data_IF_625084325386
#
_entry.id   IF_625084325386
#
_cell.length_a   1.000
_cell.length_b   1.000
_cell.length_c   1.000
_cell.angle_alpha   90.00
_cell.angle_beta   90.00
_cell.angle_gamma   90.00
#
_symmetry.space_group_name_H-M   'P 1'
#
loop_
_entity.id
_entity.type
_entity.pdbx_description
1 polymer ?
#
# COMPACT_ATOMS: atom_id res chain seq x y z
N UNK A 1 -38.64 41.00 -12.67
CA UNK A 1 -37.22 41.21 -12.76
C UNK A 1 -37.53 39.42 -12.02
N UNK A 2 -36.96 38.25 -12.62
CA UNK A 2 -36.46 37.18 -11.76
C UNK A 2 -35.29 37.29 -11.17
N UNK A 3 -35.93 36.97 -9.16
CA UNK A 3 -34.90 36.81 -8.45
C UNK A 3 -34.48 34.96 -9.07
N UNK A 4 -33.96 34.94 -8.87
CA UNK A 4 -33.03 33.36 -9.01
C UNK A 4 -32.80 33.09 -7.52
N UNK A 5 -33.37 32.62 -6.96
CA UNK A 5 -32.94 31.94 -5.72
C UNK A 5 -32.06 30.41 -5.75
N UNK A 6 -30.61 31.30 -5.87
CA UNK A 6 -29.27 30.32 -5.80
C UNK A 6 -29.46 29.63 -4.72
N UNK A 7 -30.15 28.02 -4.33
CA UNK A 7 -29.80 27.18 -3.16
C UNK A 7 -28.26 27.34 -2.99
N UNK A 8 -27.63 27.80 -1.95
CA UNK A 8 -26.37 28.09 -1.79
C UNK A 8 -26.23 26.39 -1.33
N UNK A 9 -25.14 25.46 -0.86
CA UNK A 9 -25.26 24.90 0.05
C UNK A 9 -24.15 25.08 1.10
N UNK A 10 -24.90 24.80 2.22
CA UNK A 10 -23.94 25.32 3.30
C UNK A 10 -22.56 24.84 3.45
N UNK A 11 -22.19 23.80 3.14
CA UNK A 11 -21.00 22.86 2.89
C UNK A 11 -19.93 23.37 2.23
N UNK A 12 -20.67 24.60 1.87
CA UNK A 12 -19.34 25.77 0.79
C UNK A 12 -18.88 26.42 1.70
N UNK A 13 -19.33 27.09 2.97
CA UNK A 13 -18.90 27.83 3.48
C UNK A 13 -18.25 27.26 5.13
N UNK A 14 -17.75 25.77 5.17
CA UNK A 14 -17.87 25.19 6.01
C UNK A 14 -16.22 25.58 6.45
N UNK A 15 -15.39 25.33 7.74
CA UNK A 15 -14.26 25.44 7.88
C UNK A 15 -13.39 24.28 7.64
N UNK A 16 -12.49 23.53 6.86
CA UNK A 16 -11.78 22.31 6.38
C UNK A 16 -11.20 21.97 8.07
N UNK A 17 -10.70 22.65 8.89
CA UNK A 17 -9.97 22.43 10.16
C UNK A 17 -11.48 21.57 11.39
N UNK A 18 -12.04 22.61 11.74
CA UNK A 18 -13.35 22.46 12.41
C UNK A 18 -14.60 21.88 12.05
N UNK A 19 -14.68 22.03 10.72
CA UNK A 19 -15.92 21.28 10.05
C UNK A 19 -17.20 22.39 10.37
N UNK A 20 -17.13 23.15 11.15
CA UNK A 20 -17.92 24.14 11.43
C UNK A 20 -18.10 25.36 10.32
N UNK A 21 -19.31 25.87 9.65
CA UNK A 21 -19.29 27.37 9.57
C UNK A 21 -18.20 28.50 9.51
N UNK A 22 -17.33 28.56 8.91
CA UNK A 22 -16.69 29.91 8.78
C UNK A 22 -16.78 30.70 9.91
N UNK A 23 -15.87 30.83 10.98
CA UNK A 23 -16.00 31.69 12.05
C UNK A 23 -14.94 33.37 11.88
N UNK A 24 -14.97 33.83 12.00
CA UNK A 24 -14.04 34.95 11.32
C UNK A 24 -12.99 34.35 10.55
N UNK A 25 -14.00 34.37 8.93
CA UNK A 25 -13.25 33.58 8.00
C UNK A 25 -11.28 34.67 7.58
N UNK A 26 -10.45 33.58 7.49
CA UNK A 26 -9.28 34.65 6.66
C UNK A 26 -9.31 33.34 5.20
N UNK A 27 -8.33 33.91 4.20
CA UNK A 27 -8.32 33.31 3.62
C UNK A 27 -7.01 33.96 2.64
N UNK A 28 -6.07 32.57 2.77
CA UNK A 28 -4.61 32.53 2.54
C UNK A 28 -3.83 32.27 1.21
N UNK A 29 -2.59 32.53 0.70
CA UNK A 29 -2.33 33.31 -0.67
C UNK A 29 -2.68 31.55 -1.77
N UNK A 30 -2.88 30.94 -1.23
CA UNK A 30 -3.66 29.42 -1.89
C UNK A 30 -5.09 29.36 -2.04
N UNK A 31 -5.82 30.55 -1.56
CA UNK A 31 -7.53 30.68 -2.14
C UNK A 31 -8.20 30.24 -1.04
N UNK A 32 -7.51 28.97 -0.25
CA UNK A 32 -8.46 28.22 0.57
C UNK A 32 -8.76 29.33 1.67
N UNK A 33 -10.11 29.11 2.72
CA UNK A 33 -10.44 29.90 3.50
C UNK A 33 -10.58 29.26 5.05
N UNK A 34 -10.27 29.63 5.78
CA UNK A 34 -10.35 28.78 7.16
C UNK A 34 -11.03 30.06 7.98
N UNK A 35 -10.84 28.92 9.60
CA UNK A 35 -11.72 30.05 10.78
C UNK A 35 -10.05 30.90 11.28
N UNK A 36 -10.18 31.67 11.19
CA UNK A 36 -8.85 32.54 11.92
C UNK A 36 -7.85 31.87 13.24
N UNK A 37 -8.55 31.26 14.20
CA UNK A 37 -8.12 30.57 14.92
C UNK A 37 -7.47 29.25 14.46
N UNK A 38 -8.29 28.32 13.86
CA UNK A 38 -8.19 27.26 12.66
C UNK A 38 -7.04 26.79 12.69
N UNK A 39 -6.64 28.16 11.40
CA UNK A 39 -5.43 28.40 10.54
C UNK A 39 -3.95 28.76 12.08
N UNK A 40 -4.49 29.76 12.80
CA UNK A 40 -3.10 30.15 13.57
C UNK A 40 -2.74 28.86 13.96
N UNK A 41 -3.59 27.89 14.96
CA UNK A 41 -3.36 26.80 15.56
C UNK A 41 -2.63 25.93 14.78
N UNK A 42 -3.18 25.74 13.57
CA UNK A 42 -2.16 24.93 12.70
C UNK A 42 -0.81 25.59 12.61
N UNK A 43 -0.56 26.92 12.10
CA UNK A 43 0.99 27.19 11.83
C UNK A 43 1.44 27.30 13.25
N UNK A 44 1.15 27.68 14.78
CA UNK A 44 1.96 27.63 15.72
C UNK A 44 2.23 26.25 16.17
N UNK A 45 1.83 25.22 15.42
CA UNK A 45 2.39 23.90 15.74
C UNK A 45 3.96 23.89 14.69
N UNK A 46 3.85 24.80 13.72
CA UNK A 46 5.00 24.81 12.57
C UNK A 46 6.41 25.76 12.79
N UNK A 47 5.55 26.54 13.87
CA UNK A 47 6.60 27.84 13.98
C UNK A 47 7.95 27.34 14.13
N UNK A 48 8.51 26.33 14.82
CA UNK A 48 9.36 25.38 15.09
C UNK A 48 10.26 25.22 13.90
N UNK A 49 9.43 24.64 12.84
CA UNK A 49 9.64 24.51 11.22
C UNK A 49 10.15 25.55 10.38
N UNK A 50 9.56 26.73 10.62
CA UNK A 50 9.69 28.06 10.10
C UNK A 50 8.81 28.00 8.18
N UNK A 51 8.24 26.80 8.20
CA UNK A 51 7.53 25.99 6.94
C UNK A 51 5.87 26.04 7.53
N UNK A 52 5.52 27.15 6.26
CA UNK A 52 3.79 26.98 7.19
C UNK A 52 3.04 26.35 5.95
N UNK A 53 2.01 25.38 6.14
CA UNK A 53 0.92 24.68 5.54
C UNK A 53 0.11 25.31 5.55
N UNK A 54 -0.85 24.72 4.09
CA UNK A 54 -2.36 24.76 3.74
C UNK A 54 -2.58 23.52 4.62
N UNK A 55 -3.66 23.70 5.27
CA UNK A 55 -3.93 22.14 5.43
C UNK A 55 -5.34 21.42 4.47
N UNK A 56 -5.44 21.94 3.71
CA UNK A 56 -5.98 22.00 2.42
C UNK A 56 -5.09 21.44 1.20
N UNK A 57 -4.84 22.45 0.87
CA UNK A 57 -3.49 21.50 -0.56
C UNK A 57 -2.44 21.34 -0.31
N UNK A 58 -1.77 21.97 1.08
CA UNK A 58 -0.28 21.28 1.23
C UNK A 58 0.55 22.25 0.50
N UNK A 59 0.65 23.52 0.15
CA UNK A 59 0.93 24.86 -0.39
C UNK A 59 1.88 25.45 0.69
N UNK A 60 3.04 25.35 0.78
CA UNK A 60 3.68 25.98 1.80
C UNK A 60 4.17 27.25 1.69
N UNK A 61 4.93 28.20 2.84
CA UNK A 61 4.68 29.50 2.84
C UNK A 61 5.86 29.66 3.41
N UNK A 62 6.89 30.93 3.39
CA UNK A 62 7.75 30.88 3.84
C UNK A 62 8.17 32.81 3.15
N UNK A 63 7.88 34.02 4.20
CA UNK A 63 7.80 33.49 5.83
C UNK A 63 6.14 33.32 6.05
N UNK A 64 5.86 33.67 7.33
CA UNK A 64 4.13 32.78 7.70
C UNK A 64 3.24 34.22 7.11
N UNK A 65 2.06 34.18 6.67
CA UNK A 65 1.44 34.76 6.00
C UNK A 65 0.63 35.67 6.97
N UNK A 66 0.60 36.77 6.52
CA UNK A 66 -0.43 37.66 7.49
C UNK A 66 -1.86 37.54 7.64
N UNK A 67 -2.75 36.61 8.35
CA UNK A 67 -3.88 36.65 8.30
C UNK A 67 -4.46 38.06 8.60
N UNK A 68 -5.60 38.38 7.60
CA UNK A 68 -6.63 39.56 7.19
C UNK A 68 -7.73 38.44 7.08
N UNK A 69 -9.06 39.17 7.80
CA UNK A 69 -10.25 38.80 7.79
C UNK A 69 -11.09 39.14 6.32
N UNK A 70 -11.23 38.19 6.00
CA UNK A 70 -12.07 38.58 4.49
C UNK A 70 -13.90 38.15 4.99
N UNK A 71 -14.01 40.12 4.76
CA UNK A 71 -14.95 40.58 5.01
C UNK A 71 -16.38 40.39 4.04
N UNK A 72 -15.90 40.04 2.70
CA UNK A 72 -16.96 39.34 1.71
C UNK A 72 -17.90 38.07 2.55
N UNK A 73 -16.56 36.95 2.79
CA UNK A 73 -16.81 35.90 3.12
C UNK A 73 -17.41 36.38 4.51
N UNK A 74 -17.05 36.27 5.42
CA UNK A 74 -18.32 36.79 6.80
C UNK A 74 -19.07 37.42 6.72
N UNK A 75 -19.34 38.25 5.32
CA UNK A 75 -20.76 39.28 5.32
C UNK A 75 -21.75 38.26 4.75
N UNK A 76 -21.15 37.15 3.92
CA UNK A 76 -22.56 36.12 2.88
C UNK A 76 -22.73 35.06 4.29
N UNK A 77 -21.62 34.57 4.90
CA UNK A 77 -21.55 33.63 6.24
C UNK A 77 -22.80 34.04 7.44
N UNK A 78 -22.53 35.74 7.58
CA UNK A 78 -23.42 36.08 8.45
C UNK A 78 -25.25 36.25 8.04
N UNK A 79 -25.30 36.41 6.58
CA UNK A 79 -26.35 36.76 5.38
C UNK A 79 -26.91 34.99 5.80
N UNK A 80 -26.53 33.86 5.47
CA UNK A 80 -26.40 32.45 5.67
C UNK A 80 -26.98 32.54 6.78
N UNK A 81 -26.65 32.78 8.28
CA UNK A 81 -27.24 32.85 9.54
C UNK A 81 -28.27 33.27 9.39
N UNK A 82 -28.47 34.61 9.32
CA UNK A 82 -29.61 35.54 9.49
C UNK A 82 -30.72 34.97 8.08
N UNK A 83 -30.67 34.28 7.16
CA UNK A 83 -31.60 33.64 6.14
C UNK A 83 -32.15 32.13 7.09
N UNK A 84 -31.10 31.51 8.09
CA UNK A 84 -31.71 30.38 8.33
C UNK A 84 -32.41 30.87 10.26
N UNK A 85 -32.13 31.95 10.46
CA UNK A 85 -32.80 32.39 12.09
C UNK A 85 -33.70 33.63 11.25
N UNK A 86 -34.10 34.18 10.20
CA UNK A 86 -35.00 35.42 9.49
C UNK A 86 -36.07 34.49 8.63
N UNK A 87 -36.03 33.00 8.71
CA UNK A 87 -37.17 32.06 8.08
C UNK A 87 -38.04 32.06 9.61
N UNK A 88 -37.99 32.71 10.57
CA UNK A 88 -38.82 33.21 11.52
C UNK A 88 -38.85 34.40 11.58
N UNK A 89 -39.93 34.71 10.81
CA UNK A 89 -40.83 35.75 10.40
C UNK A 89 -42.11 35.64 11.94
N UNK A 90 -42.61 36.38 12.12
CA UNK A 90 -43.78 36.25 12.83
C UNK A 90 -45.43 35.59 12.74
N UNK A 91 -45.47 34.66 12.23
CA UNK A 91 -46.36 34.05 11.29
C UNK A 91 -46.76 32.86 11.33
N UNK A 92 -45.67 31.84 12.62
CA UNK A 92 -46.31 30.67 12.19
C UNK A 92 -45.88 29.93 13.54
N UNK A 93 -47.29 30.11 14.38
CA UNK A 93 -47.32 29.06 15.45
C UNK A 93 -48.27 28.08 14.65
N UNK A 94 -48.13 27.26 13.61
CA UNK A 94 -49.05 26.03 13.29
C UNK A 94 -47.70 25.01 13.20
N UNK A 95 -47.67 23.82 13.68
CA UNK A 95 -47.50 22.73 13.50
C UNK A 95 -46.90 22.36 12.06
N UNK A 96 -45.22 21.71 11.93
CA UNK A 96 -45.04 21.34 10.92
C UNK A 96 -44.38 20.22 10.48
N UNK A 97 -44.04 19.14 10.08
CA UNK A 97 -43.87 17.50 9.49
C UNK A 97 -42.88 17.23 11.17
N UNK A 98 -43.30 16.64 11.91
CA UNK A 98 -42.12 16.08 12.99
C UNK A 98 -42.35 16.90 14.34
N UNK A 99 -43.66 18.34 14.46
CA UNK A 99 -43.94 18.63 15.24
C UNK A 99 -44.99 17.98 16.14
N UNK A 100 -45.24 18.48 17.53
CA UNK A 100 -46.54 17.97 18.20
C UNK A 100 -47.28 18.57 18.46
N UNK A 101 -48.59 18.53 17.84
CA UNK A 101 -49.65 19.37 17.36
C UNK A 101 -50.39 19.07 18.71
N UNK A 102 -51.18 20.32 18.77
CA UNK A 102 -52.19 20.66 20.14
C UNK A 102 -53.00 20.52 19.42
N UNK A 103 -53.74 19.70 20.72
CA UNK A 103 -55.19 18.95 20.83
C UNK A 103 -56.58 19.99 20.66
N UNK A 104 -55.95 21.00 20.90
CA UNK A 104 -57.47 21.88 21.53
C UNK A 104 -57.52 22.82 20.26
N UNK A 105 -56.31 22.69 19.41
CA UNK A 105 -56.80 23.97 18.39
C UNK A 105 -57.98 23.64 17.27
N UNK A 106 -58.58 24.41 16.78
CA UNK A 106 -60.46 23.39 15.99
C UNK A 106 -59.36 24.81 14.86
N UNK A 107 -59.63 23.29 13.62
CA UNK A 107 -58.72 24.37 12.46
C UNK A 107 -57.24 23.58 12.07
N UNK A 108 -56.41 24.59 11.16
CA UNK A 108 -54.89 24.26 11.50
C UNK A 108 -54.20 23.85 12.93
N UNK A 109 -53.79 23.30 12.98
CA UNK A 109 -53.20 23.02 14.30
C UNK A 109 -52.17 23.60 15.01
N UNK A 110 -51.52 23.76 16.16
CA UNK A 110 -50.73 25.03 16.56
C UNK A 110 -49.92 24.08 16.96
N UNK A 111 -48.36 24.27 16.78
CA UNK A 111 -47.16 23.87 17.58
C UNK A 111 -47.53 23.80 18.64
N UNK A 112 -47.61 22.31 19.43
CA UNK A 112 -47.99 22.25 21.28
C UNK A 112 -46.34 23.05 21.67
N UNK A 113 -46.23 23.41 22.35
CA UNK A 113 -45.13 23.96 23.46
C UNK A 113 -44.83 22.92 25.17
N UNK A 114 -46.14 22.49 25.66
CA UNK A 114 -46.17 21.22 26.77
C UNK A 114 -47.22 20.54 27.03
N UNK A 115 -46.70 19.57 27.24
CA UNK A 115 -48.04 18.36 27.28
C UNK A 115 -48.23 18.73 28.82
N UNK A 116 -49.88 18.29 29.15
CA UNK A 116 -50.60 18.30 30.44
C UNK A 116 -50.35 16.45 30.87
N UNK A 117 -49.83 16.07 32.09
CA UNK A 117 -49.96 14.61 32.20
C UNK A 117 -51.20 14.16 32.95
N UNK A 118 -52.14 15.59 33.31
CA UNK A 118 -53.08 14.86 33.79
C UNK A 118 -54.53 15.10 32.84
N UNK A 119 -54.45 16.11 31.70
CA UNK A 119 -55.02 16.34 30.68
C UNK A 119 -55.16 15.68 29.34
N UNK A 120 -53.99 14.33 29.31
CA UNK A 120 -53.08 13.94 28.81
C UNK A 120 -53.53 14.63 27.19
N UNK A 121 -53.32 15.65 27.21
CA UNK A 121 -53.35 16.58 25.92
C UNK A 121 -51.57 17.51 26.18
N UNK A 122 -51.73 17.89 24.55
CA UNK A 122 -51.15 18.65 23.79
C UNK A 122 -51.66 19.78 23.65
N UNK A 123 -50.85 21.20 24.33
CA UNK A 123 -51.10 22.48 24.59
C UNK A 123 -50.23 23.66 23.50
N UNK A 124 -51.01 24.36 22.70
CA UNK A 124 -50.01 25.79 22.11
C UNK A 124 -49.92 26.76 22.90
N UNK A 125 -49.33 27.81 23.17
CA UNK A 125 -48.91 28.66 23.94
C UNK A 125 -50.49 29.51 24.47
N UNK A 126 -51.39 29.33 23.64
CA UNK A 126 -52.95 30.09 23.80
C UNK A 126 -53.93 28.80 24.58
N UNK A 127 -53.37 27.81 24.51
CA UNK A 127 -54.51 26.99 25.16
C UNK A 127 -53.42 26.49 26.41
N UNK A 128 -52.55 26.72 26.60
CA UNK A 128 -51.88 26.37 27.99
C UNK A 128 -52.03 27.68 28.95
N UNK A 129 -52.87 28.93 28.43
CA UNK A 129 -52.65 29.99 29.50
C UNK A 129 -53.82 29.67 30.60
N UNK A 130 -55.00 28.97 30.67
CA UNK A 130 -55.61 28.21 31.39
C UNK A 130 -54.89 27.53 32.02
N UNK A 131 -54.21 26.75 32.25
CA UNK A 131 -53.17 26.04 33.04
C UNK A 131 -52.26 26.83 34.18
N UNK A 132 -52.26 28.13 33.99
CA UNK A 132 -51.21 29.33 34.38
C UNK A 132 -52.35 30.08 35.42
N UNK A 133 -53.45 30.38 35.03
CA UNK A 133 -54.58 31.59 35.54
C UNK A 133 -55.62 30.77 36.18
N UNK A 134 -55.53 29.92 35.99
CA UNK A 134 -57.26 29.12 36.75
C UNK A 134 -56.67 28.15 37.88
N UNK A 135 -56.87 28.38 39.30
CA UNK A 135 -56.97 28.03 40.31
C UNK A 135 -56.62 26.41 40.05
N UNK A 136 -57.52 25.66 39.71
CA UNK A 136 -57.99 24.80 39.38
C UNK A 136 -56.75 23.80 38.34
N UNK A 137 -56.45 24.21 37.83
CA UNK A 137 -55.51 23.83 36.49
C UNK A 137 -54.03 24.04 37.00
N UNK A 138 -53.99 24.90 37.92
CA UNK A 138 -51.92 25.35 38.06
C UNK A 138 -51.59 24.12 39.21
N UNK A 139 -52.64 23.09 39.51
CA UNK A 139 -51.94 21.83 39.59
C UNK A 139 -51.57 20.97 38.98
N UNK A 140 -51.77 20.89 37.43
CA UNK A 140 -51.46 19.67 36.62
C UNK A 140 -49.97 19.85 35.97
N UNK A 141 -49.40 18.83 35.93
CA UNK A 141 -47.91 18.70 36.18
C UNK A 141 -47.65 19.21 34.18
N UNK A 142 -47.00 19.93 34.23
CA UNK A 142 -46.45 20.39 32.77
C UNK A 142 -45.02 19.67 32.33
N UNK A 143 -45.25 19.35 31.40
CA UNK A 143 -43.56 18.86 30.50
C UNK A 143 -43.79 19.26 29.07
N UNK A 144 -42.40 18.87 28.56
CA UNK A 144 -42.14 19.73 27.15
C UNK A 144 -43.32 18.33 26.30
N UNK A 145 -43.63 19.25 25.08
CA UNK A 145 -44.75 18.67 23.95
C UNK A 145 -43.50 17.09 23.91
N UNK A 146 -44.39 16.04 23.59
CA UNK A 146 -43.99 15.33 22.99
C UNK A 146 -45.28 14.46 22.69
N UNK A 147 -45.05 13.66 20.82
CA UNK A 147 -46.11 13.23 20.43
C UNK A 147 -46.11 12.11 21.07
N UNK A 148 -45.84 11.38 21.66
CA UNK A 148 -45.66 9.60 22.02
C UNK A 148 -45.87 9.85 23.63
N UNK A 149 -46.80 10.76 23.73
CA UNK A 149 -48.10 10.45 24.95
C UNK A 149 -48.83 9.39 25.51
N UNK A 150 -49.15 8.89 24.28
CA UNK A 150 -50.19 7.49 24.46
C UNK A 150 -49.01 6.11 24.99
N UNK A 151 -48.10 6.49 24.57
CA UNK A 151 -47.19 5.60 24.84
C UNK A 151 -46.15 5.46 26.32
N UNK A 152 -46.96 6.53 26.48
CA UNK A 152 -46.62 6.75 28.59
C UNK A 152 -47.69 6.36 29.38
N UNK A 153 -49.26 6.35 28.59
CA UNK A 153 -50.36 5.53 29.05
C UNK A 153 -50.35 4.46 29.46
N UNK A 154 -50.86 3.63 30.60
CA UNK A 154 -51.37 2.29 30.31
C UNK A 154 -52.36 2.42 29.99
N UNK A 155 -52.30 1.28 29.16
CA UNK A 155 -53.58 1.25 27.93
C UNK A 155 -54.74 0.51 29.03
N UNK A 156 -54.60 0.18 30.07
CA UNK A 156 -55.58 -1.40 30.68
C UNK A 156 -56.40 0.41 31.56
N UNK A 157 -55.32 0.69 32.11
CA UNK A 157 -55.97 1.99 33.06
C UNK A 157 -55.97 3.72 33.22
N UNK A 158 -55.77 3.72 31.84
CA UNK A 158 -55.75 5.49 30.96
C UNK A 158 -54.92 6.09 32.48
N UNK A 159 -54.02 5.70 33.21
CA UNK A 159 -53.21 5.83 33.92
C UNK A 159 -51.54 5.82 33.78
N UNK A 160 -50.43 6.92 34.21
CA UNK A 160 -49.47 7.38 33.55
C UNK A 160 -47.96 6.20 33.98
N UNK A 161 -47.39 5.74 33.03
CA UNK A 161 -46.58 4.65 33.65
C UNK A 161 -45.37 5.27 34.31
N UNK A 162 -45.75 4.85 35.62
CA UNK A 162 -44.38 5.73 36.49
C UNK A 162 -43.61 4.64 36.94
N UNK A 163 -44.23 3.47 37.12
CA UNK A 163 -43.10 2.12 37.64
C UNK A 163 -42.45 1.65 36.73
N UNK A 164 -41.33 0.81 36.57
CA UNK A 164 -41.09 -0.20 36.50
C UNK A 164 -40.56 -1.37 36.78
N UNK A 165 -41.26 -2.74 36.38
CA UNK A 165 -41.59 -3.94 36.80
C UNK A 165 -40.01 -4.60 36.02
N UNK A 166 -39.21 -5.00 36.87
CA UNK A 166 -37.90 -5.68 36.75
C UNK A 166 -38.32 -7.01 36.24
N UNK A 167 -39.63 -8.14 36.67
CA UNK A 167 -39.47 -9.25 36.53
C UNK A 167 -39.92 -9.44 35.16
N UNK A 168 -41.22 -8.20 34.58
CA UNK A 168 -41.48 -8.43 33.77
C UNK A 168 -40.74 -7.08 32.43
N UNK A 169 -39.68 -6.60 32.97
CA UNK A 169 -38.70 -5.35 32.00
C UNK A 169 -40.13 -4.81 31.12
N UNK A 170 -41.25 -3.93 32.26
CA UNK A 170 -41.80 -3.31 31.16
C UNK A 170 -41.93 -2.21 32.23
N UNK A 171 -42.56 -0.83 31.80
CA UNK A 171 -43.10 0.40 32.02
C UNK A 171 -44.60 0.08 32.89
N UNK A 172 -44.73 0.26 33.75
CA UNK A 172 -46.67 -0.03 34.31
C UNK A 172 -47.46 1.07 35.03
N UNK A 173 -48.32 1.34 35.50
CA UNK A 173 -49.26 1.96 36.06
C UNK A 173 -49.00 1.61 37.29
N UNK A 174 -49.61 2.47 38.32
CA UNK A 174 -49.47 1.94 40.05
C UNK A 174 -51.21 0.98 40.12
N UNK A 175 -51.93 1.21 39.24
CA UNK A 175 -53.14 -0.23 39.22
C UNK A 175 -52.89 -1.40 39.01
N UNK A 176 -51.66 -1.54 37.89
CA UNK A 176 -51.12 -2.67 37.16
C UNK A 176 -50.45 -3.30 38.71
N UNK A 177 -49.42 -2.62 39.09
CA UNK A 177 -49.29 -3.62 40.50
C UNK A 177 -49.78 -3.79 41.85
N UNK A 178 -50.99 -3.53 41.83
CA UNK A 178 -51.74 -4.07 42.56
C UNK A 178 -52.82 -5.38 42.13
N UNK A 179 -52.63 -5.22 40.68
CA UNK A 179 -53.77 -6.35 40.18
C UNK A 179 -52.83 -7.52 39.35
N UNK A 180 -52.48 -7.05 37.53
CA UNK A 180 -51.81 -8.21 37.58
C UNK A 180 -50.41 -8.34 37.68
N UNK A 181 -49.60 -7.12 38.08
CA UNK A 181 -48.51 -7.54 38.68
C UNK A 181 -47.82 -7.49 40.52
N UNK A 182 -49.08 -8.04 41.20
CA UNK A 182 -49.14 -7.99 42.47
C UNK A 182 -47.86 -9.01 42.94
N UNK A 183 -46.75 -8.62 43.29
CA UNK A 183 -45.64 -9.48 44.26
C UNK A 183 -44.70 -9.29 43.31
N UNK A 184 -44.84 -8.78 42.31
CA UNK A 184 -43.65 -8.52 41.00
C UNK A 184 -42.35 -7.60 41.36
N UNK A 185 -41.12 -7.58 41.44
CA UNK A 185 -40.69 -6.99 41.89
C UNK A 185 -40.51 -5.44 40.96
N UNK A 186 -40.84 -4.24 41.78
CA UNK A 186 -41.07 -3.17 40.85
C UNK A 186 -40.42 -1.87 41.77
N UNK A 187 -39.89 -1.09 40.92
CA UNK A 187 -39.53 0.07 41.09
C UNK A 187 -39.93 1.44 40.49
N UNK A 188 -39.73 2.69 40.91
CA UNK A 188 -39.68 3.92 40.11
C UNK A 188 -39.07 3.77 38.57
N UNK A 189 -39.96 4.19 37.53
CA UNK A 189 -39.14 4.21 36.25
C UNK A 189 -37.62 4.87 35.83
N UNK A 190 -37.51 6.09 37.13
CA UNK A 190 -36.39 7.03 37.24
C UNK A 190 -35.44 5.50 37.81
N UNK A 191 -35.19 5.13 39.01
CA UNK A 191 -34.73 3.79 39.41
C UNK A 191 -34.49 3.14 38.62
N UNK A 192 -35.25 2.54 37.81
CA UNK A 192 -35.10 1.22 36.96
C UNK A 192 -34.07 1.78 35.73
N UNK A 193 -34.15 3.09 35.43
CA UNK A 193 -33.70 4.12 34.21
C UNK A 193 -32.31 4.08 34.87
N UNK A 194 -31.61 4.42 35.74
CA UNK A 194 -30.42 4.99 36.48
C UNK A 194 -29.88 3.52 36.38
N UNK A 195 -30.80 2.35 37.19
CA UNK A 195 -29.76 0.90 37.00
C UNK A 195 -29.40 0.60 35.32
N UNK A 196 -30.84 0.35 34.39
CA UNK A 196 -30.59 0.08 33.40
C UNK A 196 -29.33 0.83 32.32
N UNK A 197 -29.50 2.48 32.93
CA UNK A 197 -28.17 3.30 32.55
C UNK A 197 -26.85 2.68 33.15
N UNK A 198 -26.36 1.94 34.14
CA UNK A 198 -25.41 1.35 34.38
C UNK A 198 -24.88 0.63 34.31
N UNK A 199 -25.47 -0.48 33.91
CA UNK A 199 -25.48 -2.12 33.23
C UNK A 199 -25.36 -1.67 31.93
N UNK A 200 -25.63 -0.26 30.86
CA UNK A 200 -25.28 -0.39 29.60
C UNK A 200 -23.57 0.42 29.53
N UNK A 201 -23.50 0.72 30.55
CA UNK A 201 -22.15 1.97 30.72
C UNK A 201 -21.14 0.88 30.72
N UNK A 202 -21.39 -0.42 31.59
CA UNK A 202 -20.61 -1.88 31.78
C UNK A 202 -20.16 -2.23 30.61
N UNK A 203 -21.21 -2.72 29.91
CA UNK A 203 -20.99 -3.42 28.74
C UNK A 203 -20.32 -2.53 27.83
N UNK A 204 -20.77 -1.11 27.84
CA UNK A 204 -19.61 -0.36 26.59
C UNK A 204 -18.32 -0.11 26.94
N UNK A 205 -18.05 -0.14 28.30
CA UNK A 205 -16.63 -0.72 28.87
C UNK A 205 -15.69 -1.68 28.17
N UNK A 206 -16.62 -2.73 28.62
CA UNK A 206 -15.79 -4.34 28.08
C UNK A 206 -16.11 -4.15 26.78
N UNK A 207 -17.16 -3.56 25.90
CA UNK A 207 -16.99 -3.58 24.07
C UNK A 207 -15.09 -2.46 23.99
N UNK A 208 -15.76 -1.43 24.56
CA UNK A 208 -14.09 -0.62 24.49
C UNK A 208 -12.97 -1.47 24.62
N UNK A 209 -12.77 -2.41 25.92
CA UNK A 209 -11.38 -3.01 26.28
C UNK A 209 -11.88 -4.18 25.07
N UNK A 210 -12.15 -4.80 24.72
CA UNK A 210 -12.29 -5.87 23.33
C UNK A 210 -11.72 -5.57 22.25
N UNK A 211 -12.30 -3.91 22.40
CA UNK A 211 -11.67 -3.60 20.33
C UNK A 211 -10.56 -3.13 20.71
N UNK A 212 -9.88 -2.47 22.12
CA UNK A 212 -8.12 -1.64 22.48
C UNK A 212 -7.69 -3.10 22.06
N UNK A 213 -8.23 -4.42 22.83
CA UNK A 213 -7.22 -5.57 22.75
C UNK A 213 -7.20 -6.64 20.97
N UNK A 214 -8.65 -6.25 20.70
CA UNK A 214 -8.12 -6.70 19.13
C UNK A 214 -7.59 -5.72 18.18
N UNK A 215 -7.39 -4.49 18.60
CA UNK A 215 -6.45 -3.22 17.52
C UNK A 215 -5.00 -3.57 18.15
N UNK A 216 -4.55 -3.98 19.19
CA UNK A 216 -3.51 -4.56 19.69
C UNK A 216 -2.97 -5.83 19.01
N UNK A 217 -3.99 -6.66 18.38
CA UNK A 217 -3.30 -8.14 18.20
C UNK A 217 -3.29 -7.51 16.52
N UNK A 218 -3.97 -7.29 16.19
CA UNK A 218 -4.16 -6.56 14.93
C UNK A 218 -2.78 -5.77 14.39
N UNK A 219 -1.94 -5.12 15.07
CA UNK A 219 -0.67 -4.56 14.70
C UNK A 219 0.46 -5.93 14.98
N UNK A 220 0.40 -5.98 15.88
CA UNK A 220 1.14 -7.51 16.14
C UNK A 220 1.50 -8.09 14.69
N UNK A 221 -0.02 -8.31 14.28
CA UNK A 221 -0.10 -10.02 13.04
C UNK A 221 0.21 -9.00 12.05
N UNK A 222 0.32 -7.57 11.96
CA UNK A 222 0.80 -6.59 10.94
C UNK A 222 2.56 -6.69 10.55
N UNK A 223 3.38 -6.55 11.83
CA UNK A 223 4.08 -6.82 11.88
C UNK A 223 5.06 -8.11 11.94
N UNK A 224 3.87 -9.07 12.40
CA UNK A 224 4.89 -10.21 11.74
C UNK A 224 4.55 -10.88 10.46
N UNK A 225 3.10 -10.14 9.48
CA UNK A 225 3.44 -10.09 8.02
C UNK A 225 4.36 -10.01 7.43
N UNK A 226 5.07 -8.77 7.75
CA UNK A 226 5.83 -7.83 7.29
C UNK A 226 7.16 -8.56 7.51
N UNK A 227 7.36 -8.86 8.75
CA UNK A 227 9.05 -10.22 9.12
C UNK A 227 9.00 -11.41 8.55
N UNK A 228 8.01 -12.27 8.28
CA UNK A 228 7.54 -13.16 7.11
C UNK A 228 8.31 -12.65 5.17
N UNK A 229 7.51 -11.37 5.56
CA UNK A 229 7.64 -11.23 3.77
C UNK A 229 9.66 -10.56 3.93
N UNK A 230 9.60 -9.82 4.92
CA UNK A 230 11.01 -9.59 4.52
C UNK A 230 12.12 -11.26 4.85
N UNK A 231 12.07 -11.71 5.80
CA UNK A 231 12.83 -13.05 5.79
C UNK A 231 12.45 -14.31 4.75
N UNK A 232 11.29 -13.69 4.02
CA UNK A 232 11.59 -14.52 2.97
C UNK A 232 12.24 -13.91 1.54
N UNK A 233 11.76 -13.06 1.49
CA UNK A 233 12.86 -11.82 0.49
C UNK A 233 14.17 -12.34 0.84
N UNK A 234 14.57 -11.96 1.77
CA UNK A 234 16.60 -12.40 2.30
C UNK A 234 16.33 -13.35 2.16
N UNK A 235 15.82 -14.88 1.86
CA UNK A 235 16.03 -16.01 1.58
C UNK A 235 16.22 -16.21 0.18
N UNK A 236 15.07 -15.57 -0.62
CA UNK A 236 15.26 -15.35 -2.07
C UNK A 236 16.60 -14.33 -2.36
N UNK A 237 16.78 -13.57 -2.05
CA UNK A 237 18.16 -12.87 -2.33
C UNK A 237 19.68 -13.18 -2.02
N UNK A 238 19.79 -14.32 -0.88
CA UNK A 238 20.37 -15.13 -0.79
C UNK A 238 20.96 -16.19 -1.72
N UNK A 239 19.53 -16.77 -2.04
CA UNK A 239 19.14 -18.04 -2.97
C UNK A 239 20.71 -17.35 -4.08
N UNK A 240 19.57 -16.03 -4.59
CA UNK A 240 20.33 -15.58 -6.10
C UNK A 240 21.74 -15.60 -5.56
N UNK A 241 22.14 -14.77 -4.80
CA UNK A 241 23.36 -14.56 -4.80
C UNK A 241 24.43 -16.04 -4.90
N UNK A 242 23.97 -17.00 -4.32
CA UNK A 242 24.60 -18.56 -4.04
C UNK A 242 24.26 -18.71 -5.66
N UNK A 243 23.96 -18.57 -6.57
CA UNK A 243 23.75 -19.00 -7.62
C UNK A 243 24.29 -18.08 -8.69
N UNK A 244 24.33 -16.93 -8.44
CA UNK A 244 25.21 -15.99 -9.11
C UNK A 244 27.22 -16.38 -9.07
N UNK A 245 26.94 -16.70 -8.02
CA UNK A 245 28.96 -17.28 -7.70
C UNK A 245 28.81 -18.14 -8.30
N UNK A 246 28.09 -19.16 -7.84
CA UNK A 246 28.42 -20.30 -8.74
C UNK A 246 28.28 -20.22 -10.25
N UNK A 247 27.51 -19.84 -10.73
CA UNK A 247 27.27 -19.32 -11.80
C UNK A 247 28.79 -18.77 -12.61
N UNK A 248 29.11 -17.59 -11.80
CA UNK A 248 30.20 -16.93 -12.29
C UNK A 248 31.47 -17.85 -12.66
N UNK A 249 31.73 -19.09 -11.00
CA UNK A 249 32.68 -19.71 -10.84
C UNK A 249 32.61 -20.70 -12.13
N UNK A 250 31.38 -21.66 -12.41
CA UNK A 250 31.84 -22.27 -13.65
C UNK A 250 31.75 -21.39 -15.07
N UNK A 251 31.63 -20.33 -15.20
CA UNK A 251 31.85 -19.71 -16.38
C UNK A 251 33.58 -19.46 -16.30
N UNK A 252 34.21 -18.69 -15.63
CA UNK A 252 35.66 -18.85 -14.97
C UNK A 252 36.51 -20.36 -15.61
N UNK A 253 35.95 -21.55 -15.06
CA UNK A 253 35.95 -22.77 -15.58
C UNK A 253 36.19 -23.07 -16.91
N UNK A 254 35.22 -22.71 -17.22
CA UNK A 254 34.79 -23.09 -19.08
C UNK A 254 35.57 -22.03 -19.79
N UNK A 255 36.18 -20.64 -19.37
CA UNK A 255 36.93 -19.98 -19.98
C UNK A 255 38.62 -20.35 -19.82
N UNK A 256 38.68 -20.94 -18.40
CA UNK A 256 40.00 -21.56 -18.39
C UNK A 256 40.07 -23.19 -19.19
N UNK A 257 39.41 -24.01 -19.53
CA UNK A 257 39.21 -24.90 -20.70
C UNK A 257 39.51 -24.62 -21.72
N UNK A 258 38.81 -23.43 -22.18
CA UNK A 258 38.64 -22.91 -23.79
C UNK A 258 40.01 -22.60 -24.14
N UNK A 259 40.65 -21.87 -22.84
CA UNK A 259 42.14 -20.96 -23.29
C UNK A 259 43.36 -22.72 -23.22
N UNK A 260 42.93 -23.15 -22.45
CA UNK A 260 43.63 -24.46 -22.19
C UNK A 260 43.82 -25.27 -23.97
N UNK A 261 42.82 -25.41 -24.35
CA UNK A 261 42.43 -26.04 -25.55
C UNK A 261 43.02 -25.09 -26.78
N UNK A 262 42.78 -23.50 -26.52
CA UNK A 262 43.63 -23.32 -28.12
C UNK A 262 44.89 -23.03 -27.79
N UNK A 263 45.40 -22.60 -26.31
CA UNK A 263 47.09 -22.69 -26.29
C UNK A 263 47.79 -24.26 -26.89
N UNK A 264 47.00 -25.63 -26.68
CA UNK A 264 47.14 -26.70 -27.33
C UNK A 264 47.00 -26.74 -28.96
N UNK A 265 46.44 -25.88 -29.23
CA UNK A 265 45.85 -25.95 -30.51
C UNK A 265 46.98 -25.19 -31.15
N UNK A 266 47.42 -23.91 -30.88
CA UNK A 266 48.27 -23.09 -31.39
C UNK A 266 49.92 -23.53 -31.41
N UNK A 267 50.09 -25.02 -30.06
CA UNK A 267 51.17 -24.96 -30.29
C UNK A 267 51.90 -26.32 -31.29
N UNK A 268 50.64 -26.95 -31.38
CA UNK A 268 50.76 -28.06 -32.69
C UNK A 268 50.36 -27.60 -33.63
N UNK A 269 49.74 -26.53 -34.06
CA UNK A 269 49.66 -26.07 -35.42
C UNK A 269 51.27 -25.23 -35.38
N UNK A 270 51.49 -24.33 -34.60
CA UNK A 270 53.22 -23.68 -34.78
C UNK A 270 54.13 -24.74 -35.14
N UNK A 271 54.06 -25.93 -34.56
CA UNK A 271 55.00 -27.22 -34.27
C UNK A 271 54.89 -27.49 -36.41
N UNK A 272 53.59 -27.62 -36.87
CA UNK A 272 52.85 -28.19 -38.40
C UNK A 272 53.67 -27.29 -38.91
N UNK A 273 53.15 -26.27 -39.00
CA UNK A 273 53.83 -25.17 -39.71
C UNK A 273 55.60 -25.23 -40.26
N UNK A 274 56.02 -25.11 -39.08
CA UNK A 274 57.65 -25.17 -38.98
C UNK A 274 57.67 -26.09 -39.84
N UNK A 275 57.36 -27.61 -39.73
CA UNK A 275 57.80 -28.74 -40.74
C UNK A 275 57.34 -28.66 -42.05
N UNK A 276 56.49 -27.93 -42.14
CA UNK A 276 55.82 -27.69 -43.22
C UNK A 276 56.86 -26.68 -44.08
N UNK A 277 57.44 -25.21 -43.25
CA UNK A 277 58.19 -24.40 -44.40
C UNK A 277 59.83 -25.30 -44.51
N UNK A 278 60.08 -26.34 -43.42
CA UNK A 278 61.02 -27.08 -43.55
C UNK A 278 61.57 -27.93 -44.85
N UNK A 279 60.04 -28.64 -45.23
CA UNK A 279 59.47 -29.51 -46.44
C UNK A 279 59.60 -28.52 -47.68
N UNK A 280 59.20 -27.12 -47.96
CA UNK A 280 59.06 -26.48 -48.97
C UNK A 280 60.25 -26.01 -48.98
N UNK A 281 61.37 -25.06 -48.35
CA UNK A 281 62.75 -25.26 -48.19
C UNK A 281 63.58 -26.50 -48.90
N UNK A 282 63.73 -27.55 -48.77
CA UNK A 282 63.96 -28.60 -48.98
C UNK A 282 63.71 -29.44 -50.38
N UNK A 283 62.45 -29.02 -50.30
CA UNK A 283 61.83 -28.89 -52.13
C UNK A 283 62.55 -28.23 -53.21
N UNK A 284 62.16 -26.85 -52.28
CA UNK A 284 62.94 -25.89 -53.36
C UNK A 284 64.44 -26.09 -53.55
N UNK A 285 65.06 -26.75 -52.87
CA UNK A 285 66.87 -26.74 -52.65
C UNK A 285 66.59 -27.60 -53.46
N UNK A 286 66.27 -29.12 -53.68
CA UNK A 286 66.16 -30.32 -54.45
C UNK A 286 65.47 -29.87 -55.91
N UNK A 287 64.88 -28.49 -56.24
CA UNK A 287 64.55 -28.12 -57.38
C UNK A 287 65.16 -27.61 -58.15
N UNK A 288 66.18 -26.25 -57.36
CA UNK A 288 67.60 -25.94 -58.21
C UNK A 288 68.41 -26.81 -58.07
N UNK A 289 68.65 -27.83 -57.37
CA UNK A 289 70.02 -28.84 -57.79
C UNK A 289 69.39 -29.79 -58.92
N UNK A 290 67.93 -29.93 -59.57
CA UNK A 290 67.82 -30.30 -60.69
C UNK A 290 67.84 -29.63 -61.76
N UNK A 291 67.72 -28.40 -61.57
CA UNK A 291 68.04 -27.35 -62.65
C UNK A 291 69.35 -27.37 -62.77
N UNK A 292 70.48 -27.15 -61.88
CA UNK A 292 71.77 -26.88 -61.96
C UNK A 292 72.06 -28.52 -62.49
N UNK A 293 72.16 -29.19 -62.81
CA UNK A 293 72.30 -30.64 -62.81
C UNK A 293 72.37 -30.63 -64.66
N UNK A 294 70.79 -30.25 -64.93
CA UNK A 294 70.19 -29.99 -66.22
C UNK A 294 71.29 -29.14 -66.99
N UNK A 295 71.32 -28.24 -66.65
CA UNK A 295 72.00 -26.84 -66.69
C UNK A 295 73.36 -27.54 -67.56
N UNK A 296 74.06 -28.47 -66.40
CA UNK A 296 75.52 -29.12 -66.68
C UNK A 296 75.34 -30.03 -67.94
N UNK A 297 74.69 -31.00 -68.02
CA UNK A 297 74.21 -32.01 -69.08
C UNK A 297 74.18 -31.04 -70.11
N UNK A 298 73.61 -29.81 -70.23
CA UNK A 298 73.56 -29.83 -72.11
C UNK A 298 75.06 -28.87 -72.01
N UNK A 299 76.23 -28.66 -71.11
CA UNK A 299 77.40 -28.40 -71.72
C UNK A 299 78.02 -28.41 -72.03
N UNK A 300 78.60 -27.69 -73.89
CA UNK A 300 79.21 -28.37 -74.37
C UNK A 300 80.82 -28.51 -74.54
N UNK A 301 81.20 -27.91 -73.68
CA UNK A 301 82.55 -28.17 -72.97
C UNK A 301 82.84 -29.19 -71.88
N UNK A 302 83.75 -29.81 -72.90
CA UNK A 302 83.61 -31.49 -72.28
C UNK A 302 85.08 -30.93 -70.57
N UNK A 303 85.22 -30.17 -70.78
CA UNK A 303 86.63 -30.08 -70.02
C UNK A 303 86.16 -29.32 -68.21
N UNK A 304 85.06 -28.40 -68.69
CA UNK A 304 84.57 -27.68 -67.51
C UNK A 304 83.35 -28.60 -67.18
N UNK A 305 82.90 -29.61 -67.81
CA UNK A 305 81.16 -30.60 -67.36
C UNK A 305 82.66 -31.45 -66.63
N UNK A 306 83.80 -32.18 -66.43
CA UNK A 306 84.61 -33.08 -66.08
C UNK A 306 84.97 -32.24 -65.09
N UNK A 307 85.79 -31.04 -64.98
CA UNK A 307 85.87 -30.21 -63.69
C UNK A 307 84.76 -30.13 -62.59
N UNK A 308 83.51 -29.65 -62.99
CA UNK A 308 82.37 -29.56 -62.11
C UNK A 308 82.30 -30.62 -61.70
N UNK A 309 82.28 -31.90 -62.10
CA UNK A 309 82.03 -33.16 -61.54
C UNK A 309 83.25 -33.20 -60.60
N UNK A 310 84.58 -33.57 -60.59
CA UNK A 310 85.43 -33.57 -60.81
C UNK A 310 85.87 -32.64 -59.07
N UNK A 311 85.34 -31.68 -59.07
CA UNK A 311 85.44 -30.36 -57.91
C UNK A 311 84.41 -30.72 -56.71
N UNK A 312 84.02 -31.86 -56.81
CA UNK A 312 83.09 -32.62 -55.25
C UNK A 312 82.51 -31.66 -54.55
N UNK A 313 82.39 -30.48 -55.15
CA UNK A 313 81.09 -29.58 -54.39
C UNK A 313 79.64 -30.03 -55.15
N UNK A 314 79.49 -31.18 -55.54
CA UNK A 314 77.81 -31.78 -56.21
C UNK A 314 78.27 -32.97 -56.44
N UNK A 315 78.47 -33.79 -56.11
CA UNK A 315 78.35 -35.68 -55.41
C UNK A 315 76.65 -35.22 -55.22
N UNK A 316 76.39 -36.18 -55.59
CA UNK A 316 74.99 -36.71 -55.40
C UNK A 316 74.64 -36.66 -53.59
N UNK A 317 73.49 -35.98 -53.07
CA UNK A 317 72.93 -36.90 -51.72
C UNK A 317 73.01 -38.06 -51.40
N UNK A 318 72.84 -39.03 -52.64
CA UNK A 318 72.12 -40.20 -52.28
C UNK A 318 73.45 -41.12 -51.62
N UNK A 319 74.56 -40.29 -51.27
CA UNK A 319 75.51 -41.77 -50.56
C UNK A 319 75.86 -41.21 -49.39
N UNK A 320 74.85 -40.07 -48.64
CA UNK A 320 74.99 -39.99 -47.22
C UNK A 320 73.90 -40.71 -46.62
N UNK A 321 74.36 -41.49 -45.40
CA UNK A 321 73.59 -42.28 -44.65
C UNK A 321 72.25 -41.26 -43.55
N UNK A 322 72.63 -40.36 -44.03
CA UNK A 322 71.08 -39.21 -43.40
C UNK A 322 70.18 -39.09 -44.45
N UNK A 323 69.98 -38.87 -45.59
CA UNK A 323 69.39 -38.81 -47.19
C UNK A 323 68.24 -40.03 -46.77
N UNK A 324 68.73 -40.93 -46.30
CA UNK A 324 67.33 -41.99 -46.67
C UNK A 324 66.94 -42.03 -45.31
N UNK A 325 67.07 -41.26 -44.10
CA UNK A 325 66.36 -41.45 -42.94
C UNK A 325 65.65 -39.79 -42.76
N UNK A 326 65.26 -39.00 -43.42
CA UNK A 326 64.36 -37.96 -43.17
C UNK A 326 63.17 -38.44 -43.69
N UNK A 327 62.90 -39.42 -42.75
CA UNK A 327 61.53 -39.49 -43.30
C UNK A 327 60.59 -38.82 -41.62
N UNK A 328 60.34 -37.67 -42.03
CA UNK A 328 59.73 -36.56 -41.44
C UNK A 328 58.24 -36.87 -40.36
N UNK A 329 58.43 -38.00 -39.71
CA UNK A 329 57.32 -37.95 -38.91
C UNK A 329 55.92 -37.04 -39.00
N UNK A 330 54.97 -37.29 -39.52
CA UNK A 330 53.97 -36.30 -39.77
C UNK A 330 53.04 -36.67 -38.01
N UNK A 331 52.90 -35.91 -37.55
CA UNK A 331 52.16 -35.96 -36.23
C UNK A 331 50.91 -36.30 -36.15
N UNK A 332 50.65 -37.58 -36.15
CA UNK A 332 49.44 -38.15 -35.88
C UNK A 332 48.00 -37.48 -35.51
N UNK A 333 46.69 -37.08 -35.58
CA UNK A 333 45.62 -36.26 -35.59
C UNK A 333 45.81 -35.72 -33.57
N UNK A 334 46.02 -34.34 -33.86
CA UNK A 334 45.79 -33.82 -32.27
C UNK A 334 44.24 -34.37 -31.77
N UNK A 335 43.69 -34.66 -30.88
CA UNK A 335 42.80 -35.51 -30.14
C UNK A 335 42.71 -34.62 -28.83
N UNK A 336 41.31 -34.25 -28.72
CA UNK A 336 41.15 -33.67 -27.39
C UNK A 336 40.10 -34.62 -27.02
N UNK A 337 39.63 -35.64 -27.06
CA UNK A 337 38.91 -36.86 -26.63
C UNK A 337 38.71 -36.76 -25.17
N UNK A 338 40.05 -36.72 -24.46
CA UNK A 338 40.34 -36.78 -22.98
C UNK A 338 39.60 -35.58 -22.36
N UNK A 339 39.67 -34.39 -22.80
CA UNK A 339 38.74 -33.18 -22.52
C UNK A 339 37.66 -33.14 -22.53
N UNK A 340 36.79 -33.58 -23.82
CA UNK A 340 35.66 -33.98 -23.96
C UNK A 340 34.81 -35.09 -22.67
N UNK A 341 36.08 -36.18 -22.64
CA UNK A 341 35.42 -37.24 -21.64
C UNK A 341 35.22 -37.19 -20.39
N UNK A 342 36.58 -36.01 -20.05
CA UNK A 342 36.92 -35.84 -18.58
C UNK A 342 35.61 -34.50 -18.35
N UNK A 343 35.30 -33.61 -18.92
CA UNK A 343 34.04 -32.93 -19.12
C UNK A 343 32.43 -33.31 -18.70
N UNK A 344 32.56 -34.50 -19.71
CA UNK A 344 31.29 -35.21 -19.55
C UNK A 344 31.15 -35.87 -18.47
N UNK A 345 31.89 -36.50 -17.72
CA UNK A 345 32.23 -36.96 -15.90
C UNK A 345 31.96 -36.30 -15.19
N UNK A 346 32.57 -34.87 -15.13
CA UNK A 346 32.35 -34.06 -14.48
C UNK A 346 31.02 -33.30 -14.52
N UNK A 347 30.12 -33.30 -15.82
CA UNK A 347 28.93 -32.95 -15.83
C UNK A 347 28.33 -33.85 -14.93
N UNK A 348 28.18 -35.13 -15.12
CA UNK A 348 27.34 -36.45 -14.69
C UNK A 348 27.19 -36.33 -13.06
N UNK A 349 28.63 -36.18 -12.52
CA UNK A 349 28.46 -35.69 -10.95
C UNK A 349 28.13 -34.82 -10.42
N UNK A 350 28.39 -33.75 -11.15
CA UNK A 350 27.85 -32.17 -10.41
C UNK A 350 26.31 -32.27 -10.92
N UNK A 351 25.77 -33.16 -11.54
CA UNK A 351 23.92 -33.15 -11.28
C UNK A 351 23.60 -34.00 -10.13
N UNK A 352 24.11 -35.20 -10.17
CA UNK A 352 24.01 -36.02 -9.29
C UNK A 352 24.45 -35.65 -7.59
N UNK A 353 25.21 -34.33 -7.48
CA UNK A 353 25.61 -33.78 -6.72
C UNK A 353 24.25 -33.00 -6.51
N UNK A 354 24.03 -32.36 -7.26
CA UNK A 354 22.92 -31.16 -6.95
C UNK A 354 21.52 -31.92 -6.44
N UNK A 355 21.07 -32.96 -7.17
CA UNK A 355 20.40 -33.45 -7.16
C UNK A 355 20.21 -34.30 -5.38
N UNK A 356 21.12 -34.31 -5.06
CA UNK A 356 21.64 -35.21 -3.55
C UNK A 356 21.07 -33.70 -2.98
N UNK A 357 22.03 -32.76 -2.67
CA UNK A 357 21.68 -31.63 -1.79
C UNK A 357 20.40 -30.70 -2.18
N UNK A 358 19.81 -31.05 -3.16
CA UNK A 358 18.75 -29.91 -3.04
C UNK A 358 17.02 -30.63 -2.60
N UNK A 359 17.81 -32.56 -2.67
CA UNK A 359 16.70 -33.08 -1.63
C UNK A 359 16.88 -33.06 -0.09
N UNK A 360 17.67 -32.56 0.27
CA UNK A 360 18.04 -32.08 1.70
C UNK A 360 17.20 -31.06 1.54
N UNK A 361 16.85 -29.84 1.25
CA UNK A 361 16.28 -28.68 1.79
C UNK A 361 14.60 -29.08 2.38
N UNK A 362 14.34 -28.42 3.13
CA UNK A 362 13.02 -29.04 3.89
C UNK A 362 11.86 -28.49 3.46
N UNK A 363 10.88 -29.08 3.06
CA UNK A 363 9.59 -28.83 2.75
C UNK A 363 8.84 -27.38 4.09
N UNK A 364 8.48 -26.58 3.72
CA UNK A 364 8.21 -25.42 4.53
C UNK A 364 7.09 -26.28 5.60
N UNK A 365 7.10 -26.20 6.69
CA UNK A 365 5.86 -26.61 7.50
C UNK A 365 4.73 -25.79 7.88
#
# INVERSE_FOLDING_TARGET
MAEASISVDQDQFSCPVCLDLLKDPVTIPCGHSFCKVCINGCWDQEDQKGVYSCPQCRDTFTPRPVLRRNNMLAEVVEKLKKTEVQAASPAHCYAGPGDVECDFCTGRKHKAIKSCLICLASFCETHLKPHYEVPALKRHTLTDASGKLEEKICSEHDEMLKIYCRTDQRCICSLCVLDKHKGHDAVSVTAGRAEKQSELKEEQMKFQQRIQEKQKKVQELKQTVNTIKLSAQTAVDDSERIFTELISSMEKKRSEVTELIRAQEKTELSRAERLLEQLEQEIADLQRRVTELEQLSHTHDHVRFLQALASGRRSPPYNRPDFDKSSITVPQHLSFDGVRNSLSDLKKRLEEFCEEEFNKIPPHD
#
